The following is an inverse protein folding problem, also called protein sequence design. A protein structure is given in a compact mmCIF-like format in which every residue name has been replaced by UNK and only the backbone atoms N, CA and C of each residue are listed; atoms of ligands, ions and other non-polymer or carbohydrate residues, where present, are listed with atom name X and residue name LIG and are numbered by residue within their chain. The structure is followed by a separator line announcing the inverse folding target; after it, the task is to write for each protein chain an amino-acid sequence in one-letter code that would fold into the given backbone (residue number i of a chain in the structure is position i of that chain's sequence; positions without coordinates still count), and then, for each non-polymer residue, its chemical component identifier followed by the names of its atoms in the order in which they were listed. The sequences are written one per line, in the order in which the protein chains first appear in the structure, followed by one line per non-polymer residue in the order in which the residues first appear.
data_IF_661198411906
#
_entry.id   IF_661198411906
#
_cell.length_a   1.000
_cell.length_b   1.000
_cell.length_c   1.000
_cell.angle_alpha   90.00
_cell.angle_beta   90.00
_cell.angle_gamma   90.00
#
_symmetry.space_group_name_H-M   'P 1'
#
loop_
_entity.id
_entity.type
_entity.pdbx_description
1 polymer ?
#
# COMPACT_ATOMS: atom_id res chain seq x y z
N UNK A 1 -12.66 23.14 14.56
CA UNK A 1 -13.50 22.11 13.37
C UNK A 1 -13.28 20.79 13.48
N UNK A 2 -13.71 20.06 13.49
CA UNK A 2 -13.11 18.26 13.54
C UNK A 2 -13.09 18.19 11.90
N UNK A 3 -12.12 18.28 11.83
CA UNK A 3 -11.83 17.03 10.25
C UNK A 3 -12.35 15.62 10.38
N UNK A 4 -13.55 15.40 9.46
CA UNK A 4 -13.64 14.10 9.39
C UNK A 4 -13.13 13.45 8.41
N UNK A 5 -11.75 13.62 8.64
CA UNK A 5 -10.64 12.67 7.10
C UNK A 5 -11.62 11.30 7.58
N UNK A 6 -11.93 10.52 6.10
CA UNK A 6 -11.67 8.86 5.58
C UNK A 6 -10.19 8.84 5.27
N UNK A 7 -9.47 8.79 5.69
CA UNK A 7 -8.01 8.01 5.74
C UNK A 7 -8.61 7.01 5.95
N UNK A 8 -8.76 5.61 5.49
CA UNK A 8 -8.54 4.40 6.20
C UNK A 8 -7.46 3.98 6.12
N UNK A 9 -7.06 4.38 7.94
CA UNK A 9 -5.69 4.25 8.21
C UNK A 9 -5.48 2.54 7.90
N UNK A 10 -4.03 2.44 6.90
CA UNK A 10 -3.67 0.97 6.85
C UNK A 10 -3.05 0.83 8.32
N UNK A 11 -4.14 -0.84 8.93
CA UNK A 11 -3.43 -1.46 9.97
C UNK A 11 -2.51 -2.65 9.95
N UNK A 12 -1.60 -2.88 10.57
CA UNK A 12 -0.23 -3.97 10.29
C UNK A 12 -0.63 -5.03 11.43
N UNK A 13 -1.54 -6.30 10.95
CA UNK A 13 -1.89 -7.39 11.49
C UNK A 13 -1.14 -8.02 11.71
N UNK A 14 0.14 -8.06 10.84
CA UNK A 14 1.60 -8.65 10.97
C UNK A 14 2.56 -7.77 10.58
N UNK A 15 3.44 -8.07 11.17
CA UNK A 15 4.78 -6.74 10.70
C UNK A 15 5.63 -7.32 9.28
N UNK A 16 5.40 -5.95 8.28
CA UNK A 16 5.41 -5.99 7.14
C UNK A 16 4.39 -6.09 6.64
N UNK A 17 3.50 -6.68 6.80
CA UNK A 17 1.93 -6.50 6.56
C UNK A 17 0.97 -5.81 6.40
N UNK A 18 0.19 -5.20 5.73
CA UNK A 18 -0.95 -3.88 5.55
C UNK A 18 -2.00 -3.81 4.95
N UNK A 19 -3.09 -3.77 5.82
CA UNK A 19 -4.26 -3.90 5.37
C UNK A 19 -5.22 -2.87 5.67
N UNK A 20 -5.76 -2.51 4.66
CA UNK A 20 -6.86 -1.38 4.47
C UNK A 20 -7.70 -1.64 3.10
N UNK A 21 -8.53 -0.40 3.77
CA UNK A 21 -10.00 -0.55 2.87
C UNK A 21 -9.89 0.30 1.38
N UNK A 22 -10.18 -0.44 0.36
CA UNK A 22 -10.34 0.31 -0.74
C UNK A 22 -10.86 1.07 -0.45
N UNK A 23 -10.89 2.90 -1.05
CA UNK A 23 -11.45 3.46 -1.10
C UNK A 23 -12.88 3.56 -1.84
N UNK A 24 -13.93 3.73 -1.60
CA UNK A 24 -15.13 3.62 -2.26
C UNK A 24 -15.71 1.96 -2.30
N UNK A 25 -15.27 1.11 -1.49
CA UNK A 25 -15.22 0.06 -1.76
C UNK A 25 -15.60 -1.29 -0.30
N UNK A 26 -16.53 -1.80 0.00
CA UNK A 26 -16.43 -2.58 1.04
C UNK A 26 -15.23 -3.51 1.13
N UNK A 27 -14.41 -3.83 0.00
CA UNK A 27 -13.36 -4.78 0.43
C UNK A 27 -11.80 -4.24 0.57
N UNK A 28 -10.87 -5.05 1.18
CA UNK A 28 -9.88 -5.10 1.88
C UNK A 28 -8.77 -5.18 0.71
N UNK A 29 -7.53 -4.62 1.12
CA UNK A 29 -6.59 -5.11 0.52
C UNK A 29 -5.80 -5.19 1.28
N UNK A 30 -4.82 -6.67 1.40
CA UNK A 30 -3.60 -7.27 1.84
C UNK A 30 -2.42 -6.71 1.45
N UNK A 31 -1.50 -5.93 1.85
CA UNK A 31 -0.46 -5.54 1.17
C UNK A 31 0.51 -5.95 1.85
N UNK A 32 2.17 -6.48 1.15
CA UNK A 32 3.38 -5.94 1.74
C UNK A 32 3.55 -4.71 1.92
N UNK A 33 4.75 -4.43 2.61
CA UNK A 33 4.64 -2.96 3.33
C UNK A 33 5.56 -1.98 2.02
N UNK A 34 5.96 -2.64 1.59
CA UNK A 34 6.40 -1.83 -0.12
C UNK A 34 5.17 -1.60 -1.21
N UNK A 35 3.65 -1.81 -0.67
CA UNK A 35 2.78 -1.84 -1.35
C UNK A 35 2.26 -2.93 -2.33
N UNK A 36 2.95 -3.84 -2.15
CA UNK A 36 2.27 -4.88 -3.66
C UNK A 36 1.61 -5.13 -2.91
N UNK A 37 0.37 -5.60 -3.90
CA UNK A 37 -0.69 -6.40 -3.25
C UNK A 37 -0.18 -7.90 -3.32
N UNK A 38 -0.92 -8.33 -2.16
CA UNK A 38 -0.75 -10.00 -2.02
C UNK A 38 -2.31 -10.99 -2.06
N UNK A 39 -3.11 -10.21 -1.08
CA UNK A 39 -4.54 -10.41 -1.48
C UNK A 39 -6.08 -9.63 -1.59
N UNK A 40 -7.21 -9.84 -1.95
CA UNK A 40 -8.11 -8.89 -1.88
C UNK A 40 -8.92 -9.60 -0.97
N UNK A 41 -9.65 -8.75 0.06
CA UNK A 41 -10.80 -9.52 1.51
C UNK A 41 -12.09 -9.01 1.38
N UNK A 42 -12.57 -9.59 1.38
CA UNK A 42 -14.40 -9.10 1.63
C UNK A 42 -14.51 -7.89 2.76
N UNK A 43 -13.90 -8.34 3.72
CA UNK A 43 -14.11 -7.29 5.11
C UNK A 43 -12.72 -7.05 5.65
N UNK A 44 -12.49 -6.22 6.97
CA UNK A 44 -11.01 -5.77 7.63
C UNK A 44 -10.69 -7.44 8.44
N UNK A 45 -11.62 -8.07 8.91
CA UNK A 45 -11.59 -9.33 9.47
C UNK A 45 -10.96 -10.37 9.05
N UNK A 46 -11.41 -10.58 7.58
CA UNK A 46 -10.86 -11.03 6.92
C UNK A 46 -9.68 -10.82 6.30
N UNK A 47 -9.14 -9.33 6.12
CA UNK A 47 -7.67 -9.33 5.56
C UNK A 47 -6.96 -9.03 7.12
N UNK A 48 -7.38 -9.07 8.06
CA UNK A 48 -6.73 -9.12 9.18
C UNK A 48 -6.14 -10.81 9.63
N UNK A 49 -7.28 -11.59 9.32
CA UNK A 49 -7.01 -13.12 9.27
C UNK A 49 -6.53 -13.55 8.01
N UNK A 50 -6.27 -13.02 7.17
CA UNK A 50 -5.76 -13.68 6.03
C UNK A 50 -4.00 -13.59 6.47
N UNK A 51 -3.80 -12.27 6.58
CA UNK A 51 -2.85 -11.75 7.22
C UNK A 51 -1.57 -12.60 8.35
N UNK A 52 -2.47 -12.79 9.21
CA UNK A 52 -2.22 -13.60 10.33
C UNK A 52 -1.55 -14.95 9.76
N UNK A 53 -2.35 -15.96 8.73
CA UNK A 53 -2.11 -17.16 8.03
C UNK A 53 -1.01 -17.06 7.33
N UNK A 54 -0.38 -15.87 6.56
CA UNK A 54 0.62 -16.13 5.78
C UNK A 54 1.78 -15.23 6.99
N UNK A 55 1.68 -15.11 7.54
CA UNK A 55 2.75 -13.88 8.63
C UNK A 55 3.95 -15.11 9.05
N UNK A 56 3.49 -16.47 9.08
CA UNK A 56 4.83 -17.51 9.23
C UNK A 56 5.56 -18.25 7.77
N UNK A 57 5.13 -17.24 6.82
CA UNK A 57 5.53 -18.11 5.02
C UNK A 57 6.60 -17.42 5.42
N UNK A 58 7.04 -15.86 5.46
CA UNK A 58 8.21 -15.65 5.17
C UNK A 58 8.38 -14.07 6.14
N UNK A 59 9.99 -13.67 6.20
CA UNK A 59 9.90 -12.46 6.70
C UNK A 59 9.44 -11.31 5.84
N UNK A 60 7.93 -10.87 6.67
CA UNK A 60 7.34 -9.81 5.81
C UNK A 60 8.27 -8.24 6.03
N UNK A 61 9.03 -8.33 6.65
CA UNK A 61 9.46 -7.16 7.19
C UNK A 61 10.69 -6.82 5.73
N UNK A 62 11.59 -7.96 5.16
CA UNK A 62 12.27 -7.79 4.50
C UNK A 62 12.09 -6.53 2.86
N UNK A 63 12.68 -6.57 1.93
CA UNK A 63 12.30 -5.56 0.56
C UNK A 63 11.84 -6.74 0.02
N UNK A 64 10.53 -6.44 -1.08
CA UNK A 64 10.12 -7.04 -1.72
C UNK A 64 10.97 -8.12 -3.19
N UNK A 65 12.13 -7.41 -3.19
CA UNK A 65 13.13 -7.69 -4.00
C UNK A 65 14.25 -9.14 -3.32
N UNK A 66 14.37 -8.91 -2.24
CA UNK A 66 15.52 -10.14 -1.07
C UNK A 66 13.66 -11.23 -1.24
N UNK A 67 12.44 -10.82 -0.89
CA UNK A 67 11.83 -12.14 -0.59
C UNK A 67 11.74 -12.51 -2.43
N UNK A 68 11.53 -12.27 -3.57
CA UNK A 68 11.10 -12.40 -4.70
C UNK A 68 12.73 -13.24 -5.08
N UNK A 69 14.04 -12.76 -4.92
CA UNK A 69 15.45 -13.44 -4.55
C UNK A 69 15.94 -14.63 -4.05
N UNK A 70 14.56 -14.83 -3.04
CA UNK A 70 14.72 -16.16 -1.80
C UNK A 70 14.27 -17.45 -2.76
N UNK A 71 15.11 -18.35 -3.17
CA UNK A 71 14.53 -19.91 -3.67
C UNK A 71 14.01 -20.29 -2.99
N UNK A 72 14.06 -20.52 -1.62
CA UNK A 72 13.25 -21.13 -0.61
C UNK A 72 11.95 -20.55 -0.59
N UNK A 73 11.56 -19.47 -0.80
CA UNK A 73 10.18 -18.96 -0.78
C UNK A 73 9.89 -19.11 -2.52
N UNK A 74 10.14 -18.77 -3.09
CA UNK A 74 10.47 -19.43 -4.84
C UNK A 74 9.87 -20.64 -4.66
N UNK A 75 10.41 -22.06 -3.93
CA UNK A 75 9.84 -23.19 -3.72
C UNK A 75 8.68 -23.28 -3.24
N UNK A 76 8.13 -22.74 -2.17
CA UNK A 76 7.02 -23.07 -1.54
C UNK A 76 5.78 -21.85 -2.03
N UNK A 77 5.62 -20.95 -3.58
CA UNK A 77 5.06 -20.00 -4.06
C UNK A 77 3.37 -20.95 -4.13
N UNK A 78 3.35 -21.92 -4.42
CA UNK A 78 1.90 -22.79 -4.80
C UNK A 78 1.65 -23.22 -2.88
N UNK A 79 2.18 -22.82 -1.73
CA UNK A 79 1.83 -23.23 -0.49
C UNK A 79 1.26 -21.86 -0.21
N UNK A 80 1.77 -20.79 -0.37
CA UNK A 80 1.22 -19.29 -0.20
C UNK A 80 -0.09 -19.36 -1.28
N UNK A 81 0.06 -19.71 -2.70
CA UNK A 81 -1.67 -19.32 -3.14
C UNK A 81 -2.24 -20.44 -2.66
N UNK A 82 -2.05 -21.62 -2.21
CA UNK A 82 -3.07 -22.40 -1.26
C UNK A 82 -3.79 -21.66 0.01
N UNK A 83 -2.39 -21.36 0.92
CA UNK A 83 -2.93 -20.31 2.28
C UNK A 83 -4.18 -19.34 2.00
N UNK A 84 -3.73 -18.52 0.95
CA UNK A 84 -4.43 -17.18 0.43
C UNK A 84 -5.78 -17.79 -0.63
N UNK A 85 -5.87 -18.61 -1.25
CA UNK A 85 -7.02 -18.61 -2.15
C UNK A 85 -7.94 -19.64 -1.67
N UNK A 86 -7.54 -20.67 -0.52
CA UNK A 86 -8.21 -21.90 -0.38
C UNK A 86 -8.54 -21.79 1.19
N UNK A 87 -7.10 -21.90 1.99
CA UNK A 87 -7.65 -21.51 3.45
C UNK A 87 -8.63 -20.03 3.96
N UNK A 88 -7.64 -19.36 3.31
CA UNK A 88 -8.03 -18.02 3.81
C UNK A 88 -9.51 -17.34 2.83
N UNK A 89 -9.68 -18.03 1.79
CA UNK A 89 -10.67 -17.89 0.87
C UNK A 89 -10.29 -16.24 0.29
N UNK A 90 -9.39 -15.78 0.45
CA UNK A 90 -9.51 -14.56 -0.20
C UNK A 90 -8.50 -14.43 -1.57
N UNK A 91 -9.09 -13.51 -2.52
CA UNK A 91 -9.06 -13.57 -3.57
C UNK A 91 -7.36 -12.81 -4.50
N UNK A 92 -6.70 -13.55 -5.06
CA UNK A 92 -5.36 -13.63 -5.50
C UNK A 92 -5.27 -12.28 -6.27
N UNK A 93 -4.36 -10.97 -6.08
CA UNK A 93 -4.04 -10.04 -7.24
C UNK A 93 -4.28 -10.58 -8.77
N UNK A 94 -3.92 -11.46 -9.16
CA UNK A 94 -3.86 -12.18 -10.87
C UNK A 94 -5.06 -12.19 -10.98
N UNK A 95 -6.25 -12.81 -9.91
CA UNK A 95 -7.39 -13.03 -10.64
C UNK A 95 -8.51 -11.65 -10.35
N UNK A 96 -8.05 -10.87 -10.15
CA UNK A 96 -8.89 -9.80 -9.38
C UNK A 96 -7.69 -8.60 -9.42
N UNK A 97 -7.84 -7.55 -10.60
CA UNK A 97 -7.47 -6.16 -10.41
C UNK A 97 -8.11 -5.51 -10.32
N UNK A 98 -8.95 -5.02 -9.40
CA UNK A 98 -10.07 -3.85 -9.33
C UNK A 98 -9.15 -2.92 -9.81
N UNK A 99 -9.61 -1.89 -10.61
CA UNK A 99 -9.17 -0.82 -11.38
C UNK A 99 -8.47 0.58 -10.22
N UNK A 100 -7.02 0.03 -10.03
CA UNK A 100 -6.22 1.32 -9.52
C UNK A 100 -6.82 2.54 -9.57
N UNK A 101 -6.88 2.98 -8.57
CA UNK A 101 -6.96 4.93 -9.25
C UNK A 101 -6.04 5.43 -10.37
N UNK A 102 -6.20 5.67 -11.59
CA UNK A 102 -5.96 5.83 -12.73
C UNK A 102 -5.49 7.30 -12.62
N UNK A 103 -6.18 8.01 -11.35
CA UNK A 103 -5.82 9.44 -11.52
C UNK A 103 -6.11 9.87 -9.72
N UNK A 104 -5.30 11.46 -9.32
CA UNK A 104 -5.60 11.61 -7.90
C UNK A 104 -6.39 12.89 -8.09
N UNK A 105 -6.81 13.51 -6.96
CA UNK A 105 -7.23 14.70 -7.20
C UNK A 105 -6.24 15.97 -6.47
N UNK A 106 -7.06 17.12 -6.89
CA UNK A 106 -5.83 18.29 -6.08
C UNK A 106 -6.12 17.83 -4.52
N UNK A 107 -7.11 17.85 -3.50
CA UNK A 107 -7.16 17.15 -2.66
C UNK A 107 -6.59 15.72 -1.82
N UNK A 108 -6.27 14.84 -2.84
CA UNK A 108 -5.70 14.01 -2.55
C UNK A 108 -3.86 14.48 -2.24
N UNK A 109 -3.68 15.33 -3.00
CA UNK A 109 -2.20 15.94 -2.90
C UNK A 109 -2.12 16.83 -1.95
N UNK A 110 -2.98 17.56 -1.67
CA UNK A 110 -3.19 18.66 0.04
C UNK A 110 -3.23 17.51 1.19
N UNK A 111 -3.84 16.46 0.84
CA UNK A 111 -4.03 15.52 2.06
C UNK A 111 -2.32 14.83 1.94
N UNK A 112 -1.59 15.06 1.34
CA UNK A 112 0.07 14.01 1.54
C UNK A 112 0.53 15.38 1.76
N UNK A 113 0.39 16.46 1.37
CA UNK A 113 1.45 17.58 1.91
C UNK A 113 1.27 18.13 3.13
N UNK A 114 -0.22 18.08 3.56
CA UNK A 114 -0.44 17.98 5.14
C UNK A 114 0.19 17.10 5.66
N UNK A 115 -0.02 15.63 5.12
CA UNK A 115 0.65 15.01 6.56
C UNK A 115 2.12 15.22 6.66
N UNK A 116 2.86 15.39 5.55
CA UNK A 116 4.18 15.51 5.52
C UNK A 116 4.64 16.94 6.27
N UNK A 117 3.77 18.25 6.30
CA UNK A 117 4.05 19.73 6.80
C UNK A 117 4.96 19.75 8.06
N UNK A 118 5.99 20.56 7.46
CA UNK A 118 6.98 20.30 8.59
C UNK A 118 8.10 19.22 8.81
N UNK A 119 8.00 18.06 7.91
CA UNK A 119 8.60 17.22 7.99
C UNK A 119 10.16 17.79 7.23
N UNK A 120 11.06 17.36 8.07
CA UNK A 120 12.80 17.35 7.13
C UNK A 120 12.65 16.09 6.61
N UNK A 121 11.83 15.32 6.42
CA UNK A 121 12.56 13.88 5.88
C UNK A 121 12.83 14.06 4.45
N UNK A 122 13.64 13.18 3.99
CA UNK A 122 14.41 13.16 2.50
C UNK A 122 13.00 12.98 1.60
N UNK A 123 12.94 12.99 0.01
CA UNK A 123 11.81 12.81 -0.27
C UNK A 123 11.57 11.21 -0.70
N UNK A 124 12.72 10.32 -0.52
CA UNK A 124 12.63 9.16 -0.63
C UNK A 124 11.47 8.37 0.71
N UNK A 125 11.37 8.93 2.01
CA UNK A 125 10.32 9.28 2.99
C UNK A 125 9.18 9.48 2.47
N UNK A 126 9.23 10.57 1.64
CA UNK A 126 7.58 11.11 1.51
C UNK A 126 7.51 10.10 0.12
N UNK A 127 8.19 9.44 -0.79
CA UNK A 127 7.94 9.01 -1.76
C UNK A 127 7.25 7.19 -1.57
N UNK A 128 7.91 6.75 -0.18
CA UNK A 128 7.78 5.78 0.09
C UNK A 128 6.18 5.46 0.70
N UNK A 129 5.96 6.47 1.67
CA UNK A 129 4.58 6.60 2.74
C UNK A 129 3.74 6.96 1.39
N UNK A 130 3.86 8.16 -0.06
CA UNK A 130 2.80 8.01 -0.99
C UNK A 130 2.64 6.96 -1.36
N UNK A 131 3.62 6.32 -1.54
CA UNK A 131 3.35 4.54 -2.48
C UNK A 131 2.45 3.48 -1.50
N UNK A 132 2.87 3.92 -0.44
CA UNK A 132 1.77 2.80 0.37
C UNK A 132 0.25 3.39 0.71
N UNK A 133 0.12 4.57 0.49
CA UNK A 133 -1.00 5.03 1.11
C UNK A 133 -2.25 4.75 -0.76
N UNK A 134 -3.31 4.16 0.31
CA UNK A 134 -4.25 3.98 -0.75
C UNK A 134 -4.33 4.67 -1.61
N UNK A 135 -4.44 6.25 -2.02
CA UNK A 135 -4.52 6.72 -2.77
C UNK A 135 -3.75 6.96 -4.20
N UNK A 136 -2.61 6.59 -3.60
CA UNK A 136 -1.46 6.56 -4.51
C UNK A 136 -1.21 4.89 -4.96
N UNK A 137 -1.23 4.13 -4.36
CA UNK A 137 -1.15 3.26 -4.47
C UNK A 137 -1.76 2.44 -5.54
N UNK A 138 -0.69 2.56 -6.91
CA UNK A 138 -1.56 1.71 -7.65
C UNK A 138 -1.77 3.24 -9.10
N UNK A 139 -1.25 4.40 -8.92
CA UNK A 139 -0.73 5.04 -10.18
C UNK A 139 -0.06 4.23 -11.34
N UNK A 140 -0.19 4.90 -12.05
CA UNK A 140 0.87 4.25 -13.58
C UNK A 140 2.39 5.09 -12.79
N UNK A 141 3.49 4.61 -12.89
CA UNK A 141 4.99 5.37 -12.82
C UNK A 141 4.84 7.01 -13.28
N UNK A 142 4.22 7.36 -14.54
CA UNK A 142 4.28 8.85 -14.67
C UNK A 142 3.50 9.90 -13.92
N UNK A 143 2.36 9.32 -13.78
CA UNK A 143 1.37 9.81 -12.99
C UNK A 143 1.99 9.91 -11.60
N UNK A 144 1.87 9.20 -11.16
CA UNK A 144 3.10 8.85 -9.32
C UNK A 144 3.92 9.60 -9.23
N UNK A 145 4.87 9.77 -10.22
CA UNK A 145 5.76 10.66 -10.49
C UNK A 145 5.07 12.44 -10.45
N UNK A 146 4.69 12.70 -11.38
CA UNK A 146 3.29 13.83 -11.57
C UNK A 146 2.98 14.13 -10.03
N UNK A 147 2.37 13.35 -9.36
CA UNK A 147 1.97 13.62 -8.06
C UNK A 147 2.94 14.06 -6.62
N UNK A 148 4.21 13.27 -6.59
CA UNK A 148 5.22 13.20 -5.87
C UNK A 148 6.01 14.41 -5.88
N UNK A 149 5.86 14.78 -7.21
CA UNK A 149 6.47 16.52 -7.67
C UNK A 149 5.70 17.42 -7.38
N UNK A 150 4.02 16.98 -7.39
CA UNK A 150 3.04 18.41 -6.72
C UNK A 150 2.84 18.18 -4.87
N UNK A 151 3.75 17.02 -4.59
CA UNK A 151 3.56 17.32 -2.76
C UNK A 151 5.05 17.45 -2.91
N UNK A 152 6.07 17.37 -3.45
CA UNK A 152 7.34 18.08 -2.88
C UNK A 152 7.37 19.69 -3.20
N UNK A 153 6.38 20.03 -4.26
CA UNK A 153 6.61 21.69 -4.26
C UNK A 153 6.02 22.26 -3.03
N UNK A 154 5.04 21.66 -2.54
CA UNK A 154 3.96 21.73 -1.07
C UNK A 154 4.70 22.14 0.04
N UNK A 155 5.37 20.73 0.18
CA UNK A 155 6.84 20.32 1.36
C UNK A 155 7.52 20.94 1.34
N UNK A 156 8.26 21.10 0.41
CA UNK A 156 9.64 22.02 0.10
C UNK A 156 9.77 22.75 -0.88
N UNK A 157 8.95 24.03 -0.84
CA UNK A 157 9.30 25.00 -1.84
C UNK A 157 10.56 25.47 -1.69
N UNK A 158 11.12 25.71 -1.29
CA UNK A 158 12.62 25.85 -1.06
C UNK A 158 13.32 25.36 -2.15
N UNK A 159 13.30 23.81 -2.52
CA UNK A 159 13.75 22.85 -3.45
C UNK A 159 13.18 23.35 -5.01
N UNK A 160 12.18 24.25 -5.03
CA UNK A 160 11.51 24.50 -6.44
C UNK A 160 11.41 26.02 -6.89
N UNK A 161 11.42 27.18 -5.51
CA UNK A 161 11.73 28.30 -6.04
C UNK A 161 12.66 28.40 -6.78
N UNK A 162 12.87 28.93 -8.21
CA UNK A 162 13.47 29.18 -9.34
C UNK A 162 13.12 30.95 -9.05
#
# INVERSE_FOLDING_TARGET
MISTRPTVDAIEPAPGLLAYQIPGQTEWRLTHHSGLALAYCRDQQHAEDTARLIAGFTDWTRSADDIRGDETVAASLDELRFLISYEASATLPERHMPQLPATYTDADIQAAATYHQGDTTDGLAIISAMAQSSKFAGLGTDTFNEAFGKVMRIVHPEHYAA
#
